data_IF_766777437049
#
_entry.id   IF_766777437049
#
_cell.length_a   1.000
_cell.length_b   1.000
_cell.length_c   1.000
_cell.angle_alpha   90.00
_cell.angle_beta   90.00
_cell.angle_gamma   90.00
#
_symmetry.space_group_name_H-M   'P 1'
#
loop_
_entity.id
_entity.type
_entity.pdbx_description
1 polymer ?
#
# COMPACT_ATOMS: atom_id res chain seq x y z
N UNK A 1 -11.50 19.60 -28.92
CA UNK A 1 -10.41 19.38 -28.14
C UNK A 1 -9.42 18.56 -28.69
N UNK A 2 -8.08 18.70 -28.44
CA UNK A 2 -6.72 18.40 -29.22
C UNK A 2 -6.85 17.22 -29.03
N UNK A 3 -7.14 15.97 -30.11
CA UNK A 3 -6.61 14.53 -29.32
C UNK A 3 -5.01 14.57 -28.58
N UNK A 4 -4.81 13.97 -27.63
CA UNK A 4 -4.06 13.72 -27.14
C UNK A 4 -3.33 12.09 -27.10
N UNK A 5 -1.93 11.81 -27.49
CA UNK A 5 -1.77 10.55 -27.40
C UNK A 5 -1.79 9.57 -25.85
N UNK A 6 -1.68 8.46 -25.97
CA UNK A 6 -1.39 7.33 -24.81
C UNK A 6 -0.20 7.87 -23.88
N UNK A 7 0.12 8.93 -23.75
CA UNK A 7 1.29 9.83 -23.30
C UNK A 7 0.81 10.71 -22.36
N UNK A 8 -0.55 11.57 -23.23
CA UNK A 8 -1.15 12.87 -22.90
C UNK A 8 -0.80 14.16 -23.23
N UNK A 9 0.29 13.81 -24.42
CA UNK A 9 1.03 14.78 -25.49
C UNK A 9 -0.37 15.58 -26.73
N UNK A 10 -0.30 16.26 -26.48
CA UNK A 10 -0.80 17.36 -27.34
C UNK A 10 -0.24 17.60 -28.38
N UNK A 11 -0.37 17.24 -29.38
CA UNK A 11 -0.07 17.08 -30.78
C UNK A 11 -0.47 18.49 -31.47
N UNK A 12 0.20 19.64 -31.74
CA UNK A 12 -1.02 20.91 -32.53
C UNK A 12 -0.01 20.85 -33.70
N UNK A 13 -0.39 19.65 -34.76
CA UNK A 13 0.45 19.10 -35.78
C UNK A 13 -0.16 20.28 -36.69
N UNK A 14 -1.36 21.11 -36.21
CA UNK A 14 -1.81 22.07 -37.82
C UNK A 14 -1.09 23.40 -38.22
N UNK A 15 -0.58 23.60 -37.23
CA UNK A 15 0.65 24.78 -37.70
C UNK A 15 2.35 24.86 -37.89
N UNK A 16 2.11 23.43 -37.98
CA UNK A 16 4.14 23.22 -38.55
C UNK A 16 4.17 22.52 -39.44
N UNK A 17 5.26 22.56 -40.22
CA UNK A 17 5.75 21.96 -41.44
C UNK A 17 5.96 20.73 -41.06
N UNK A 18 4.86 19.50 -41.66
CA UNK A 18 5.06 18.09 -41.49
C UNK A 18 6.59 17.79 -41.86
N UNK A 19 7.35 18.10 -42.81
CA UNK A 19 8.41 17.37 -43.21
C UNK A 19 9.46 17.97 -41.82
N UNK A 20 9.54 19.14 -41.66
CA UNK A 20 10.48 19.94 -40.70
C UNK A 20 10.72 18.95 -39.67
N UNK A 21 9.19 18.72 -39.46
CA UNK A 21 8.59 17.96 -37.57
C UNK A 21 8.89 16.51 -37.72
N UNK A 22 9.08 15.86 -38.77
CA UNK A 22 9.43 14.61 -39.21
C UNK A 22 11.14 14.41 -38.86
N UNK A 23 11.85 15.54 -39.55
CA UNK A 23 13.22 15.73 -39.65
C UNK A 23 13.85 15.72 -37.90
N UNK A 24 13.10 16.79 -36.82
CA UNK A 24 13.43 16.64 -35.66
C UNK A 24 12.88 15.26 -35.00
N UNK A 25 11.71 15.00 -35.62
CA UNK A 25 12.21 13.42 -34.55
C UNK A 25 13.09 12.42 -34.89
N UNK A 26 13.42 12.52 -36.67
CA UNK A 26 14.28 11.77 -36.83
C UNK A 26 15.44 11.71 -36.43
N UNK A 27 15.57 13.13 -36.26
CA UNK A 27 17.56 13.34 -35.49
C UNK A 27 17.45 13.11 -33.99
N UNK A 28 16.19 12.92 -33.35
CA UNK A 28 16.26 12.57 -31.87
C UNK A 28 16.14 10.92 -32.19
N UNK A 29 16.18 10.41 -33.06
CA UNK A 29 15.43 8.92 -33.08
C UNK A 29 17.18 8.33 -33.07
N UNK A 30 17.72 9.28 -34.35
CA UNK A 30 19.33 9.01 -34.60
C UNK A 30 20.29 8.72 -33.30
N UNK A 31 19.96 9.89 -32.41
CA UNK A 31 20.87 9.97 -31.02
C UNK A 31 20.62 8.57 -30.08
N UNK A 32 18.94 8.24 -30.27
CA UNK A 32 19.07 7.18 -29.40
C UNK A 32 19.52 5.93 -29.96
N UNK A 33 19.51 5.64 -31.29
CA UNK A 33 19.96 4.88 -31.84
C UNK A 33 21.61 4.57 -31.50
N UNK A 34 21.98 5.80 -32.31
CA UNK A 34 23.68 5.77 -32.45
C UNK A 34 24.46 5.18 -31.00
N UNK A 35 23.88 5.36 -30.32
CA UNK A 35 24.84 4.55 -28.58
C UNK A 35 23.92 3.32 -28.30
N UNK A 36 24.46 2.89 -27.42
CA UNK A 36 23.82 1.94 -26.59
C UNK A 36 22.72 2.34 -25.98
N UNK A 37 21.31 1.81 -25.53
CA UNK A 37 20.15 2.05 -25.27
C UNK A 37 20.19 2.98 -24.21
N UNK A 38 20.92 2.61 -22.87
CA UNK A 38 21.21 3.54 -21.47
C UNK A 38 22.22 5.07 -22.10
N UNK A 39 23.07 5.02 -22.68
CA UNK A 39 23.36 6.22 -23.07
C UNK A 39 22.72 7.12 -24.53
N UNK A 40 21.93 6.94 -25.62
CA UNK A 40 21.32 6.84 -26.18
C UNK A 40 20.13 7.88 -25.37
N UNK A 41 19.85 7.31 -24.04
CA UNK A 41 18.79 8.29 -23.26
C UNK A 41 19.46 9.13 -22.65
N UNK A 42 20.47 9.05 -22.15
CA UNK A 42 21.13 10.30 -21.32
C UNK A 42 21.44 11.02 -22.37
N UNK A 43 22.26 10.94 -23.60
CA UNK A 43 22.04 11.81 -24.20
C UNK A 43 21.67 12.72 -25.24
N UNK A 44 20.17 11.99 -25.49
CA UNK A 44 18.80 12.88 -25.19
C UNK A 44 18.31 13.39 -24.27
N UNK A 45 18.46 13.09 -23.25
CA UNK A 45 17.50 13.76 -22.65
C UNK A 45 18.74 15.45 -22.32
N UNK A 46 20.17 15.11 -22.42
CA UNK A 46 21.12 16.52 -22.19
C UNK A 46 20.61 17.36 -23.45
N UNK A 47 20.42 16.78 -24.38
CA UNK A 47 20.15 17.35 -25.84
C UNK A 47 19.15 18.62 -25.63
N UNK A 48 18.11 17.31 -25.38
CA UNK A 48 16.71 18.06 -24.80
C UNK A 48 16.57 19.36 -24.22
N UNK A 49 17.63 19.53 -22.82
CA UNK A 49 17.74 19.81 -21.37
C UNK A 49 18.76 21.35 -22.57
N UNK A 50 19.40 21.03 -23.46
CA UNK A 50 20.18 22.12 -23.52
C UNK A 50 19.17 23.07 -24.84
N UNK A 51 18.95 22.56 -25.65
CA UNK A 51 16.88 23.16 -26.31
C UNK A 51 16.23 23.52 -25.57
N UNK A 52 15.92 23.17 -24.68
CA UNK A 52 14.92 23.98 -23.40
C UNK A 52 15.65 25.29 -23.00
N UNK A 53 17.27 24.85 -22.74
CA UNK A 53 17.78 26.16 -22.14
C UNK A 53 17.61 27.15 -22.86
N UNK A 54 18.57 27.46 -24.13
CA UNK A 54 18.37 27.55 -25.98
C UNK A 54 16.90 28.48 -26.27
N UNK A 55 15.62 27.70 -25.99
CA UNK A 55 14.34 28.19 -26.08
C UNK A 55 14.15 29.49 -24.71
N UNK A 56 14.96 29.11 -23.37
CA UNK A 56 14.30 30.47 -22.60
C UNK A 56 15.35 31.24 -22.82
N UNK A 57 16.34 31.00 -23.38
CA UNK A 57 17.58 32.64 -23.69
C UNK A 57 17.01 33.41 -24.98
N UNK A 58 16.24 32.49 -26.02
CA UNK A 58 15.07 32.99 -26.70
C UNK A 58 14.35 33.46 -26.28
N UNK A 59 13.62 33.19 -25.13
CA UNK A 59 12.42 34.12 -24.20
C UNK A 59 11.18 33.42 -24.94
N UNK A 60 11.18 32.28 -25.30
CA UNK A 60 10.21 31.20 -25.57
C UNK A 60 9.71 31.08 -24.73
N UNK A 61 8.21 31.25 -24.69
CA UNK A 61 7.40 30.74 -23.69
C UNK A 61 7.12 29.37 -23.38
N UNK A 62 7.32 29.03 -23.93
CA UNK A 62 7.29 27.20 -24.15
C UNK A 62 7.47 26.46 -22.79
N UNK A 63 6.36 25.99 -22.17
CA UNK A 63 6.52 25.18 -20.87
C UNK A 63 6.28 23.51 -21.58
N UNK A 64 7.37 22.54 -21.19
CA UNK A 64 6.39 21.36 -21.27
C UNK A 64 5.60 21.01 -19.92
N UNK A 65 4.11 20.18 -20.35
CA UNK A 65 3.10 19.69 -19.42
C UNK A 65 3.76 18.92 -18.42
N UNK A 66 3.98 19.48 -16.98
CA UNK A 66 4.58 18.68 -15.63
C UNK A 66 3.37 17.67 -15.63
N UNK A 67 3.06 17.03 -16.66
CA UNK A 67 1.79 15.98 -16.63
C UNK A 67 2.07 14.69 -16.93
N UNK A 68 2.92 13.70 -16.03
CA UNK A 68 2.90 12.39 -16.65
C UNK A 68 2.00 11.71 -16.97
N UNK A 69 2.39 10.87 -18.16
CA UNK A 69 1.17 10.15 -18.67
C UNK A 69 0.62 9.51 -17.94
N UNK A 70 -0.52 9.37 -17.64
CA UNK A 70 -1.39 8.15 -16.49
C UNK A 70 -1.29 6.62 -16.85
N UNK A 71 -0.01 6.77 -16.43
CA UNK A 71 0.58 4.88 -16.42
C UNK A 71 1.64 4.87 -15.11
N UNK A 72 1.74 3.61 -15.20
CA UNK A 72 3.20 3.23 -14.30
C UNK A 72 4.58 4.31 -14.33
N UNK A 73 4.79 4.50 -13.61
CA UNK A 73 6.60 5.41 -13.83
C UNK A 73 7.53 4.17 -13.40
N UNK A 74 7.22 2.67 -12.96
CA UNK A 74 8.38 1.83 -13.21
C UNK A 74 7.29 0.31 -13.83
N UNK A 75 8.15 0.45 -14.88
CA UNK A 75 7.36 -0.44 -15.96
C UNK A 75 7.79 -2.22 -15.41
N UNK A 76 7.14 -2.94 -16.10
CA UNK A 76 7.34 -4.05 -15.48
C UNK A 76 8.89 -5.09 -15.78
N UNK A 77 9.62 -4.24 -16.65
CA UNK A 77 10.97 -4.84 -17.26
C UNK A 77 11.57 -4.44 -16.15
N UNK A 78 11.45 -3.19 -15.24
CA UNK A 78 12.18 -2.56 -14.38
C UNK A 78 11.56 -2.86 -13.25
N UNK A 79 10.70 -3.40 -12.75
CA UNK A 79 9.86 -4.03 -11.75
C UNK A 79 10.90 -5.09 -11.07
N UNK A 80 11.40 -5.20 -9.72
CA UNK A 80 11.88 -6.09 -9.18
C UNK A 80 10.92 -7.70 -9.05
N UNK A 81 11.92 -8.42 -8.39
CA UNK A 81 10.99 -9.81 -8.00
C UNK A 81 10.03 -9.58 -6.45
N UNK A 82 9.37 -10.23 -6.23
CA UNK A 82 8.58 -9.67 -5.26
C UNK A 82 9.09 -10.24 -4.17
N UNK A 83 9.67 -9.91 -3.15
CA UNK A 83 10.65 -10.73 -2.13
C UNK A 83 9.53 -11.81 -0.90
N UNK A 84 8.14 -11.42 -0.77
CA UNK A 84 7.23 -12.17 0.04
C UNK A 84 6.51 -13.68 -0.67
N UNK A 85 5.96 -13.79 0.30
CA UNK A 85 4.69 -15.04 -0.42
C UNK A 85 3.54 -14.06 -0.39
N UNK A 86 2.97 -14.12 -1.78
CA UNK A 86 1.79 -12.89 -2.26
C UNK A 86 0.57 -14.06 -1.41
N UNK A 87 0.35 -15.08 -1.52
CA UNK A 87 -0.57 -16.14 -0.96
C UNK A 87 -0.74 -15.65 0.37
N UNK A 88 0.47 -16.00 1.35
CA UNK A 88 -0.14 -15.69 2.69
C UNK A 88 0.03 -14.28 3.09
N UNK A 89 0.32 -13.30 2.37
CA UNK A 89 -0.16 -11.72 2.52
C UNK A 89 -1.21 -11.42 2.00
N UNK A 90 -1.74 -12.07 1.30
CA UNK A 90 -3.22 -11.63 0.73
C UNK A 90 -4.30 -12.31 1.76
N UNK A 91 -4.02 -13.74 2.54
CA UNK A 91 -4.70 -14.46 3.67
C UNK A 91 -4.13 -13.25 5.16
N UNK A 92 -3.46 -12.65 4.93
CA UNK A 92 -3.13 -11.86 6.56
C UNK A 92 -3.90 -10.52 6.08
N UNK A 93 -3.48 -9.80 4.81
CA UNK A 93 -4.07 -8.99 4.53
C UNK A 93 -5.89 -9.12 4.56
N UNK A 94 -6.03 -9.64 4.54
CA UNK A 94 -8.39 -10.31 4.61
C UNK A 94 -8.62 -10.03 6.15
N UNK A 95 -7.34 -10.89 6.81
CA UNK A 95 -7.77 -10.94 8.21
C UNK A 95 -8.16 -9.68 8.66
N UNK A 96 -6.32 -8.78 8.50
CA UNK A 96 -6.58 -7.49 8.99
C UNK A 96 -7.68 -6.51 8.44
N UNK A 97 -8.50 -6.89 7.24
CA UNK A 97 -9.24 -5.93 6.65
C UNK A 97 -10.82 -6.54 7.64
N UNK A 98 -11.09 -7.73 7.75
CA UNK A 98 -11.84 -8.44 8.67
C UNK A 98 -11.99 -7.72 9.96
N UNK A 99 -10.61 -8.00 11.25
CA UNK A 99 -10.42 -7.36 12.49
C UNK A 99 -10.77 -5.84 12.04
N UNK A 100 -10.44 -5.04 11.72
CA UNK A 100 -10.69 -3.60 11.08
C UNK A 100 -12.65 -3.59 10.91
N UNK A 101 -12.58 -4.13 10.66
CA UNK A 101 -14.58 -3.96 9.94
C UNK A 101 -15.14 -4.36 11.27
N UNK A 102 -14.66 -5.86 11.35
CA UNK A 102 -15.14 -6.07 12.69
C UNK A 102 -15.32 -4.93 14.19
N UNK A 103 -13.86 -4.08 14.27
CA UNK A 103 -14.04 -3.48 15.36
C UNK A 103 -15.14 -2.18 14.98
N UNK A 104 -14.56 -1.51 13.60
CA UNK A 104 -15.92 -0.26 13.67
C UNK A 104 -17.30 -0.86 14.02
N UNK A 105 -17.67 -2.19 12.92
CA UNK A 105 -19.25 -2.48 12.89
C UNK A 105 -19.56 -2.55 14.04
N UNK A 106 -18.97 -3.08 15.49
CA UNK A 106 -19.13 -3.06 16.64
C UNK A 106 -18.95 -2.14 17.44
N UNK A 107 -18.29 -0.79 17.20
CA UNK A 107 -18.49 0.73 18.36
C UNK A 107 -19.53 1.04 17.56
N UNK A 108 -20.03 1.41 16.14
CA UNK A 108 -21.19 1.38 15.97
C UNK A 108 -22.31 1.06 16.03
N UNK A 109 -22.13 0.19 16.51
CA UNK A 109 -23.75 -0.73 17.28
C UNK A 109 -23.69 -0.88 18.69
N UNK A 110 -22.73 -0.27 19.34
CA UNK A 110 -23.14 0.11 20.68
C UNK A 110 -22.71 1.45 21.27
N UNK A 111 -22.98 2.50 20.29
CA UNK A 111 -22.84 3.88 19.90
C UNK A 111 -23.04 4.06 18.30
N UNK A 112 -24.05 4.67 17.99
CA UNK A 112 -24.34 5.38 17.13
C UNK A 112 -23.59 6.49 16.62
N UNK A 113 -22.87 6.89 17.16
CA UNK A 113 -22.66 7.90 17.28
C UNK A 113 -20.92 7.92 17.18
N UNK A 114 -20.24 7.01 17.10
CA UNK A 114 -18.60 6.57 17.48
C UNK A 114 -17.79 6.84 16.16
N UNK A 115 -18.40 6.55 14.89
CA UNK A 115 -18.29 6.47 13.61
C UNK A 115 -16.68 5.84 13.40
N UNK A 116 -16.76 6.32 12.42
CA UNK A 116 -15.22 4.89 12.06
C UNK A 116 -14.95 4.63 10.06
N UNK A 117 -14.16 5.28 9.86
CA UNK A 117 -13.74 5.09 8.23
C UNK A 117 -13.52 3.66 8.15
N UNK A 118 -14.55 2.69 7.54
CA UNK A 118 -13.90 1.26 7.18
C UNK A 118 -13.13 1.36 5.41
N UNK A 119 -13.73 2.05 4.80
CA UNK A 119 -13.15 2.54 3.00
C UNK A 119 -11.51 2.95 3.08
N UNK A 120 -11.59 3.70 4.21
CA UNK A 120 -10.31 4.51 4.00
C UNK A 120 -8.37 3.61 4.54
N UNK A 121 -9.21 2.81 5.54
CA UNK A 121 -8.00 1.84 5.49
C UNK A 121 -8.06 0.28 4.53
N UNK A 122 -9.46 0.37 4.08
CA UNK A 122 -9.71 -0.60 2.78
C UNK A 122 -8.64 -0.52 1.64
N UNK A 123 -8.79 0.48 1.29
CA UNK A 123 -8.51 1.10 0.45
C UNK A 123 -7.04 1.52 0.52
N UNK A 124 -6.00 1.34 1.60
CA UNK A 124 -4.92 1.53 1.71
C UNK A 124 -4.32 0.35 2.57
N UNK A 125 -5.05 -0.38 2.73
CA UNK A 125 -4.50 -1.73 3.55
C UNK A 125 -2.87 -2.59 3.20
N UNK A 126 -3.06 -2.69 1.69
CA UNK A 126 -1.91 -3.18 0.98
C UNK A 126 -0.45 -2.51 0.66
N UNK A 127 -0.95 -1.11 0.62
CA UNK A 127 0.04 -0.78 0.79
C UNK A 127 0.61 -0.49 2.36
N UNK A 128 -0.18 -0.28 3.36
CA UNK A 128 0.70 -0.72 4.97
C UNK A 128 1.15 -1.90 4.90
N UNK A 129 0.19 -3.20 4.35
CA UNK A 129 0.96 -4.66 5.03
C UNK A 129 2.16 -4.08 4.09
N UNK A 130 2.63 -4.20 2.70
CA UNK A 130 4.13 -4.37 1.99
C UNK A 130 4.76 -3.40 3.08
N UNK A 131 4.76 -2.29 3.39
CA UNK A 131 4.88 -1.28 4.36
C UNK A 131 5.66 -2.27 5.19
N UNK A 132 4.58 -2.70 6.33
CA UNK A 132 5.49 -3.82 7.61
C UNK A 132 5.65 -5.07 7.42
N UNK A 133 5.73 -5.43 6.04
CA UNK A 133 6.72 -6.48 5.65
C UNK A 133 7.83 -6.65 5.38
N UNK A 134 7.90 -5.65 4.61
CA UNK A 134 9.16 -4.91 3.74
C UNK A 134 10.08 -4.25 3.80
N UNK A 135 9.60 -2.87 4.71
CA UNK A 135 10.12 -1.77 3.90
C UNK A 135 10.08 -1.34 6.32
N UNK A 136 8.70 -1.11 6.79
CA UNK A 136 9.11 -0.73 8.35
C UNK A 136 9.99 -1.25 9.39
N UNK A 137 10.92 -0.76 9.35
CA UNK A 137 11.67 -1.01 10.93
C UNK A 137 11.48 -0.27 12.30
N UNK A 138 11.57 -1.40 13.05
CA UNK A 138 10.99 -0.90 14.75
C UNK A 138 12.34 -0.56 15.12
N UNK A 139 12.01 -0.15 16.81
CA UNK A 139 13.01 0.34 17.66
C UNK A 139 14.43 -0.40 17.55
N UNK A 140 14.71 -1.55 17.78
CA UNK A 140 15.66 -2.16 17.65
C UNK A 140 16.72 -2.18 16.43
N UNK A 141 15.95 -1.38 15.10
CA UNK A 141 17.28 -1.45 14.10
C UNK A 141 18.42 -0.94 14.54
N UNK A 142 19.26 -1.20 13.58
CA UNK A 142 20.63 -0.86 13.47
C UNK A 142 21.24 0.70 13.43
N UNK A 143 19.82 1.38 12.58
CA UNK A 143 19.85 2.81 12.61
C UNK A 143 18.85 3.70 13.22
N UNK A 144 18.07 2.92 13.88
CA UNK A 144 17.11 3.45 14.87
C UNK A 144 15.46 2.93 13.96
N UNK A 145 14.28 2.97 14.74
CA UNK A 145 13.66 2.44 13.76
C UNK A 145 12.81 3.89 12.81
N UNK A 146 11.69 3.63 12.02
CA UNK A 146 11.05 4.36 10.73
C UNK A 146 10.37 5.06 11.81
N UNK A 147 10.30 6.44 11.37
CA UNK A 147 9.38 7.71 11.59
C UNK A 147 7.78 7.08 10.98
N UNK A 148 6.76 6.71 10.71
CA UNK A 148 5.83 6.45 10.43
C UNK A 148 4.63 7.46 10.43
N UNK A 149 4.43 8.32 9.48
CA UNK A 149 3.17 9.28 9.68
C UNK A 149 1.69 8.37 8.80
N UNK A 150 1.20 7.13 10.20
CA UNK A 150 -0.28 6.61 9.27
C UNK A 150 -1.39 7.87 9.30
N UNK A 151 -2.26 7.97 8.18
CA UNK A 151 -3.45 8.28 8.20
C UNK A 151 -4.13 8.10 9.27
N UNK A 152 -4.81 9.20 9.80
CA UNK A 152 -5.53 9.00 11.10
C UNK A 152 -6.74 8.44 11.17
N UNK A 153 -7.34 8.80 9.61
CA UNK A 153 -8.55 7.76 9.35
C UNK A 153 -8.56 5.86 9.29
N UNK A 154 -7.25 5.84 8.94
CA UNK A 154 -6.77 4.20 9.05
C UNK A 154 -6.52 3.48 10.28
N UNK A 155 -6.13 4.12 11.22
CA UNK A 155 -5.96 3.48 12.70
C UNK A 155 -6.89 2.41 12.90
N UNK A 156 -8.14 2.09 12.71
CA UNK A 156 -8.84 0.50 12.43
C UNK A 156 -7.83 -0.46 11.98
N UNK A 157 -7.15 -0.17 10.79
CA UNK A 157 -5.79 -1.49 10.40
C UNK A 157 -5.18 -1.43 11.23
N UNK A 158 -4.32 -0.50 11.80
CA UNK A 158 -3.40 -0.44 12.57
C UNK A 158 -3.44 -1.47 14.11
N UNK A 159 -4.92 -1.09 14.72
CA UNK A 159 -4.90 -1.81 15.68
C UNK A 159 -5.65 -3.10 15.60
N UNK A 160 -5.88 -3.50 14.60
CA UNK A 160 -6.18 -4.80 13.92
C UNK A 160 -4.87 -5.88 13.64
N UNK A 161 -4.06 -5.24 13.27
CA UNK A 161 -2.54 -5.55 12.97
C UNK A 161 -2.17 -5.65 14.93
N UNK A 162 -2.11 -4.70 15.33
CA UNK A 162 -1.47 -4.90 16.71
C UNK A 162 -2.18 -6.25 17.77
N UNK A 163 -3.66 -6.04 17.31
CA UNK A 163 -3.85 -7.25 17.66
C UNK A 163 -3.62 -8.34 17.40
N UNK A 164 -3.52 -8.55 16.00
CA UNK A 164 -2.99 -10.18 15.72
C UNK A 164 -1.68 -10.18 16.06
N UNK A 165 -0.84 -9.52 15.95
CA UNK A 165 0.53 -9.49 16.43
C UNK A 165 0.45 -9.92 18.24
N UNK A 166 -0.99 -9.33 19.29
CA UNK A 166 -0.64 -9.65 20.23
C UNK A 166 0.10 -8.54 21.33
N UNK A 167 -0.26 -7.48 20.76
CA UNK A 167 0.35 -5.95 21.36
C UNK A 167 -0.83 -5.75 22.12
N UNK A 168 -2.25 -5.85 21.17
CA UNK A 168 -3.43 -5.12 21.76
C UNK A 168 -4.34 -6.39 22.14
N UNK A 169 -5.62 -6.80 23.20
CA UNK A 169 -5.89 -8.17 23.32
C UNK A 169 -7.43 -7.48 22.99
N UNK A 170 -8.59 -8.63 23.34
CA UNK A 170 -9.91 -8.19 22.52
C UNK A 170 -10.48 -7.35 23.50
N UNK A 171 -10.07 -7.58 24.76
CA UNK A 171 -10.40 -6.17 25.53
C UNK A 171 -9.78 -4.54 25.35
N UNK A 172 -9.37 -4.25 24.55
CA UNK A 172 -8.24 -3.33 24.21
C UNK A 172 -9.53 -3.18 23.02
N UNK A 173 -9.51 -3.61 22.22
CA UNK A 173 -10.16 -3.36 20.93
C UNK A 173 -12.03 -3.06 21.22
N UNK A 174 -12.68 -4.13 21.88
CA UNK A 174 -13.76 -3.67 22.62
C UNK A 174 -14.20 -2.31 22.87
N UNK A 175 -12.77 -1.09 23.31
CA UNK A 175 -12.95 0.06 24.16
C UNK A 175 -12.92 1.01 22.57
N UNK A 176 -12.60 0.40 21.47
CA UNK A 176 -12.50 1.54 19.94
C UNK A 176 -13.02 2.26 20.24
N UNK A 177 -12.47 3.79 20.55
CA UNK A 177 -13.17 4.94 20.52
C UNK A 177 -13.66 5.60 21.72
N UNK A 178 -13.51 4.93 23.11
CA UNK A 178 -13.91 5.21 24.18
C UNK A 178 -12.77 4.95 25.23
N UNK A 179 -12.12 5.76 25.37
CA UNK A 179 -10.54 5.69 25.99
C UNK A 179 -10.76 6.21 27.49
N UNK A 180 -12.24 6.70 27.70
CA UNK A 180 -12.90 7.13 28.95
C UNK A 180 -13.62 5.86 29.75
N UNK A 181 -13.04 5.69 30.50
CA UNK A 181 -14.25 4.57 31.10
C UNK A 181 -14.01 5.14 32.99
N UNK A 182 -16.02 5.56 32.52
CA UNK A 182 -15.86 6.09 34.09
C UNK A 182 -16.22 4.64 34.61
N UNK A 183 -15.82 4.22 35.99
CA UNK A 183 -15.56 3.49 36.64
C UNK A 183 -16.83 3.67 37.53
N UNK A 184 -18.38 3.19 36.90
CA UNK A 184 -19.10 2.70 37.78
C UNK A 184 -18.62 1.78 38.81
N UNK A 185 -19.14 2.74 39.85
CA UNK A 185 -18.63 1.87 41.32
C UNK A 185 -19.89 1.33 41.65
N UNK A 186 -19.93 -0.13 41.64
CA UNK A 186 -21.05 -1.04 42.12
C UNK A 186 -20.14 -2.41 42.46
N UNK A 187 -20.46 -2.03 43.99
CA UNK A 187 -20.03 -3.67 44.23
C UNK A 187 -18.07 -4.32 44.59
N UNK A 188 -17.39 -2.86 44.29
CA UNK A 188 -16.03 -3.26 44.46
C UNK A 188 -15.09 -4.51 43.62
N UNK A 189 -16.12 -4.84 42.59
CA UNK A 189 -15.06 -5.43 41.53
C UNK A 189 -15.07 -4.74 40.09
N UNK A 190 -14.26 -3.90 39.46
CA UNK A 190 -14.74 -3.81 37.98
C UNK A 190 -15.21 -5.09 37.39
N UNK A 191 -15.74 -4.88 36.24
CA UNK A 191 -15.92 -5.97 35.29
C UNK A 191 -15.87 -5.04 33.81
N UNK A 192 -15.28 -5.49 32.93
CA UNK A 192 -15.45 -5.30 31.87
C UNK A 192 -16.72 -5.91 30.83
N UNK A 193 -17.84 -4.92 31.18
CA UNK A 193 -18.77 -5.11 29.87
C UNK A 193 -18.20 -5.11 28.69
N UNK A 194 -17.56 -5.57 27.49
CA UNK A 194 -17.60 -5.60 26.16
C UNK A 194 -19.01 -5.56 25.29
N UNK A 195 -19.61 -4.66 25.72
CA UNK A 195 -21.40 -4.30 25.47
C UNK A 195 -21.72 -5.01 24.45
N UNK A 196 -22.18 -6.36 24.02
CA UNK A 196 -23.40 -6.89 23.36
C UNK A 196 -23.49 -8.32 24.23
N UNK A 197 -24.75 -8.49 24.69
CA UNK A 197 -25.17 -9.33 25.07
C UNK A 197 -24.98 -10.11 26.44
N UNK A 198 -25.82 -9.25 27.49
CA UNK A 198 -26.57 -9.49 28.91
C UNK A 198 -27.31 -10.27 29.06
N UNK A 199 -27.12 -11.49 28.15
CA UNK A 199 -28.72 -12.53 28.19
C UNK A 199 -28.39 -13.97 27.60
N UNK A 200 -27.05 -14.26 27.19
CA UNK A 200 -26.89 -15.21 26.09
C UNK A 200 -25.28 -15.72 26.71
N UNK A 201 -25.00 -16.95 27.43
CA UNK A 201 -23.56 -17.46 27.45
C UNK A 201 -23.45 -18.23 26.19
N UNK A 202 -22.46 -18.01 25.46
CA UNK A 202 -22.15 -18.74 24.24
C UNK A 202 -21.70 -18.02 22.70
N UNK A 203 -22.20 -16.85 22.57
CA UNK A 203 -21.88 -15.87 21.71
C UNK A 203 -20.70 -14.92 21.59
N UNK A 204 -19.86 -14.71 22.18
CA UNK A 204 -18.92 -14.01 22.69
C UNK A 204 -17.73 -14.30 21.81
N UNK A 205 -17.47 -15.31 21.54
CA UNK A 205 -15.86 -16.02 21.48
C UNK A 205 -15.38 -15.89 20.37
N UNK A 206 -15.74 -14.82 18.66
CA UNK A 206 -15.42 -15.76 17.75
C UNK A 206 -15.68 -14.05 16.49
N UNK A 207 -15.86 -12.83 17.21
CA UNK A 207 -15.60 -11.57 16.05
C UNK A 207 -14.29 -11.31 15.59
N UNK A 208 -13.15 -11.52 16.23
CA UNK A 208 -11.87 -11.02 15.86
C UNK A 208 -10.85 -12.54 15.47
N UNK A 209 -10.30 -12.19 14.56
CA UNK A 209 -9.22 -13.74 14.07
C UNK A 209 -8.01 -13.68 14.37
N UNK A 210 -7.12 -14.34 15.31
CA UNK A 210 -6.11 -13.99 15.47
C UNK A 210 -5.12 -15.60 15.85
N UNK A 211 -5.93 -16.96 15.43
CA UNK A 211 -5.28 -18.30 15.35
C UNK A 211 -4.92 -18.42 14.21
N UNK A 212 -5.43 -18.17 12.94
CA UNK A 212 -5.62 -18.50 11.73
C UNK A 212 -4.42 -18.69 10.67
N UNK A 213 -2.99 -18.39 11.12
CA UNK A 213 -2.00 -18.31 10.57
C UNK A 213 -0.89 -19.51 10.58
N UNK A 214 -1.10 -20.22 11.64
CA UNK A 214 -0.76 -21.65 12.51
C UNK A 214 -1.43 -22.70 11.79
N UNK A 215 -1.38 -23.05 10.55
CA UNK A 215 -1.78 -24.61 10.11
C UNK A 215 -0.68 -25.15 9.16
N UNK A 216 0.50 -25.86 9.44
CA UNK A 216 1.25 -26.64 8.28
C UNK A 216 0.15 -27.26 7.57
N UNK A 217 0.69 -27.35 6.44
CA UNK A 217 -0.17 -27.78 5.61
C UNK A 217 0.27 -29.45 5.53
N UNK A 218 -1.08 -30.18 5.86
CA UNK A 218 -1.33 -32.02 6.33
C UNK A 218 0.09 -32.78 5.67
N UNK A 219 0.71 -32.95 6.22
CA UNK A 219 2.24 -33.99 5.70
C UNK A 219 2.02 -34.86 4.83
N UNK A 220 2.78 -35.09 3.93
CA UNK A 220 2.38 -35.99 2.74
C UNK A 220 3.12 -37.50 3.86
N UNK A 221 2.70 -38.09 4.58
CA UNK A 221 3.13 -39.53 5.28
C UNK A 221 3.19 -40.30 4.19
N UNK A 222 5.00 -40.19 4.36
CA UNK A 222 5.01 -41.54 4.24
C UNK A 222 5.77 -42.24 2.60
N UNK A 223 6.69 -42.59 2.42
CA UNK A 223 7.18 -43.27 1.39
C UNK A 223 8.71 -43.37 1.51
N UNK A 224 8.99 -44.69 2.49
CA UNK A 224 10.22 -44.80 2.71
C UNK A 224 11.15 -45.36 1.59
N UNK A 225 12.37 -45.21 1.64
CA UNK A 225 13.50 -45.32 1.15
C UNK A 225 14.65 -45.40 1.83
N UNK A 226 15.27 -46.55 2.06
CA UNK A 226 16.28 -47.05 2.82
C UNK A 226 17.15 -46.64 1.98
N UNK A 227 18.51 -46.35 2.42
CA UNK A 227 19.77 -46.41 1.58
C UNK A 227 20.32 -47.48 0.91
N UNK A 228 21.08 -47.30 -0.08
CA UNK A 228 21.84 -47.91 -0.44
C UNK A 228 23.57 -47.05 -1.22
N UNK A 229 24.61 -47.06 -0.28
CA UNK A 229 26.05 -47.27 -0.68
C UNK A 229 26.77 -46.44 -1.66
N UNK A 230 27.53 -45.78 -1.32
CA UNK A 230 29.30 -45.38 -2.09
C UNK A 230 29.22 -43.57 -2.38
#
# INVERSE_FOLDING_TARGET
MAARDRFGSTLAIDQTDPQELQEWCDALDGVLSAWGQQQGKERACAILDALLAHARKHRLQWRPEQVTPYLNTVPVEAQPAYPGDLAMEQRLSAILRWNALAMVVRANQAHGELGGHIASYASAADLFEVGYQHFFRGPGAAQGGDLVFFQPHSAPGVYARAFLEGRLDEASLCHYRQEIVARRWRDGRARVDCGADAGRPGKAGQLYVRHQLQSPAPGRAGARQRAHCR
#
